data_IF_279159758486
#
_entry.id   IF_279159758486
#
_cell.length_a   1.000
_cell.length_b   1.000
_cell.length_c   1.000
_cell.angle_alpha   90.00
_cell.angle_beta   90.00
_cell.angle_gamma   90.00
#
_symmetry.space_group_name_H-M   'P 1'
#
loop_
_entity.id
_entity.type
_entity.pdbx_description
1 polymer ?
#
# COMPACT_ATOMS: atom_id res chain seq x y z
N UNK A 1 27.30 -1.29 20.77
CA UNK A 1 27.42 -0.27 19.64
C UNK A 1 27.14 0.29 18.93
N UNK A 2 27.23 1.38 18.44
CA UNK A 2 26.71 2.80 17.83
C UNK A 2 27.49 2.38 16.49
N UNK A 3 26.16 3.00 15.31
CA UNK A 3 27.19 3.45 13.86
C UNK A 3 27.31 4.88 14.01
N UNK A 4 28.53 5.58 14.33
CA UNK A 4 28.73 7.05 14.36
C UNK A 4 30.18 7.63 13.82
N UNK A 5 29.76 8.40 12.70
CA UNK A 5 31.00 8.80 11.69
C UNK A 5 31.65 7.89 11.10
N UNK A 6 30.51 7.05 10.74
CA UNK A 6 30.81 6.32 9.40
C UNK A 6 31.75 4.70 10.22
N UNK A 7 31.78 4.78 11.51
CA UNK A 7 32.00 3.46 11.83
C UNK A 7 31.33 2.73 12.96
N UNK A 8 31.17 1.49 13.41
CA UNK A 8 30.91 0.69 14.74
C UNK A 8 31.73 1.10 15.76
N UNK A 9 31.64 1.66 16.64
CA UNK A 9 32.36 2.04 18.08
C UNK A 9 31.47 1.46 19.11
N UNK A 10 32.14 1.46 20.37
CA UNK A 10 31.34 1.17 21.90
C UNK A 10 30.79 2.41 22.11
N UNK A 11 29.47 1.97 22.12
CA UNK A 11 28.32 3.04 22.64
C UNK A 11 28.91 4.00 23.73
N UNK A 12 29.44 3.32 24.95
CA UNK A 12 29.39 4.28 26.23
C UNK A 12 31.14 5.20 25.43
N UNK A 13 31.89 4.95 24.88
CA UNK A 13 32.43 6.09 24.22
C UNK A 13 32.13 7.32 23.43
N UNK A 14 31.34 6.93 22.41
CA UNK A 14 30.51 8.14 21.74
C UNK A 14 29.83 8.93 22.40
N UNK A 15 29.20 7.83 23.60
CA UNK A 15 27.82 9.27 24.48
C UNK A 15 28.90 10.07 25.26
N UNK A 16 30.35 9.35 25.89
CA UNK A 16 31.29 10.34 26.18
C UNK A 16 31.82 11.44 25.58
N UNK A 17 32.00 11.41 24.22
CA UNK A 17 32.71 12.44 23.50
C UNK A 17 31.52 13.08 22.99
N UNK A 18 30.34 13.15 22.95
CA UNK A 18 29.06 13.85 22.80
C UNK A 18 28.55 14.23 24.60
N UNK A 19 28.82 13.99 25.39
CA UNK A 19 28.61 14.42 27.15
C UNK A 19 27.02 13.96 26.70
N UNK A 20 26.35 12.51 26.22
CA UNK A 20 25.15 12.06 26.65
C UNK A 20 25.59 11.33 28.05
N UNK A 21 24.80 11.57 28.73
CA UNK A 21 24.98 10.60 29.92
C UNK A 21 23.91 9.37 29.81
N UNK A 22 23.77 7.99 30.27
CA UNK A 22 24.01 6.83 29.90
C UNK A 22 22.17 7.01 31.00
N UNK A 23 21.38 6.76 30.80
CA UNK A 23 20.36 6.81 31.39
C UNK A 23 20.58 5.75 32.49
N UNK A 24 19.74 6.01 33.68
CA UNK A 24 19.71 5.20 34.42
C UNK A 24 18.40 4.62 35.01
N UNK A 25 18.60 2.97 34.74
CA UNK A 25 17.09 1.95 34.84
C UNK A 25 17.08 1.77 36.42
N UNK A 26 15.64 2.15 36.39
CA UNK A 26 15.50 1.83 37.98
C UNK A 26 13.84 1.14 37.42
N UNK A 27 13.71 0.05 38.40
CA UNK A 27 12.62 -0.72 38.67
C UNK A 27 12.54 -1.83 37.29
N UNK A 28 11.04 -1.56 36.81
CA UNK A 28 10.76 -2.09 35.46
C UNK A 28 11.17 -1.49 34.26
N UNK A 29 12.05 -0.37 33.96
CA UNK A 29 12.19 0.08 33.18
C UNK A 29 13.47 -0.29 32.34
N UNK A 30 14.53 -1.43 32.57
CA UNK A 30 14.88 -2.17 31.56
C UNK A 30 13.96 -3.50 30.81
N UNK A 31 13.19 -3.79 31.33
CA UNK A 31 12.23 -4.41 30.75
C UNK A 31 11.06 -4.00 30.07
N UNK A 32 10.79 -2.38 30.41
CA UNK A 32 9.54 -1.79 29.35
C UNK A 32 10.25 -1.16 28.21
N UNK A 33 11.83 -1.32 28.14
CA UNK A 33 12.20 -0.98 26.90
C UNK A 33 12.60 -2.02 25.73
N UNK A 34 12.15 -3.47 26.42
CA UNK A 34 12.76 -4.58 25.81
C UNK A 34 11.15 -5.32 25.51
N UNK A 35 10.88 -5.45 26.28
CA UNK A 35 9.33 -5.84 26.21
C UNK A 35 8.33 -4.60 25.65
N UNK A 36 7.16 -5.69 24.84
CA UNK A 36 5.65 -4.93 24.41
C UNK A 36 6.61 -5.20 22.68
N UNK A 37 5.36 -4.33 21.80
CA UNK A 37 5.12 -4.28 20.81
C UNK A 37 5.48 -3.21 19.97
N UNK A 38 6.19 -2.36 20.87
CA UNK A 38 6.33 -0.84 20.38
C UNK A 38 7.39 -0.78 18.80
N UNK A 39 8.62 -1.43 19.15
CA UNK A 39 9.34 -1.58 18.27
C UNK A 39 9.02 -2.13 16.91
N UNK A 40 8.31 -2.73 17.08
CA UNK A 40 7.98 -3.74 15.41
C UNK A 40 6.60 -2.69 15.25
N UNK A 41 5.55 -1.74 15.99
CA UNK A 41 4.94 -1.34 15.65
C UNK A 41 5.34 0.17 15.13
N UNK A 42 6.54 0.92 15.72
CA UNK A 42 6.99 1.32 14.65
C UNK A 42 7.63 1.25 13.42
N UNK A 43 8.31 -0.14 13.03
CA UNK A 43 8.53 -0.31 11.79
C UNK A 43 7.48 -0.61 10.77
N UNK A 44 6.31 -1.41 11.34
CA UNK A 44 5.45 -1.26 10.49
C UNK A 44 4.54 0.15 9.98
N UNK A 45 5.02 1.06 10.94
CA UNK A 45 4.31 2.18 10.42
C UNK A 45 4.85 3.24 9.63
N UNK A 46 6.47 2.84 9.54
CA UNK A 46 7.21 3.10 8.47
C UNK A 46 7.14 2.37 6.79
N UNK A 47 6.88 0.75 7.34
CA UNK A 47 6.20 0.06 6.33
C UNK A 47 5.23 0.67 5.70
N UNK A 48 4.06 0.92 6.58
CA UNK A 48 2.82 0.97 5.95
C UNK A 48 3.15 2.77 5.23
N UNK A 49 3.59 3.73 5.69
CA UNK A 49 4.21 4.89 4.95
C UNK A 49 4.55 4.45 3.18
N UNK A 50 5.68 3.79 3.63
CA UNK A 50 6.07 3.26 2.04
C UNK A 50 5.37 2.64 1.12
N UNK A 51 3.98 1.92 1.51
CA UNK A 51 3.46 1.11 0.96
C UNK A 51 2.24 1.81 0.65
N UNK A 52 1.51 3.17 1.51
CA UNK A 52 0.96 4.44 0.73
C UNK A 52 1.26 4.84 -0.27
N UNK A 53 2.91 5.31 -0.49
CA UNK A 53 3.67 5.63 -1.20
C UNK A 53 3.63 4.94 -2.92
N UNK A 54 3.99 3.76 -2.51
CA UNK A 54 4.11 2.75 -3.55
C UNK A 54 2.29 2.62 -4.53
N UNK A 55 1.55 2.34 -2.99
CA UNK A 55 -0.05 2.41 -3.90
C UNK A 55 -0.35 3.79 -4.46
N UNK A 56 -0.01 5.07 -4.60
CA UNK A 56 -0.21 6.24 -5.15
C UNK A 56 0.29 6.26 -5.81
N UNK A 57 1.73 5.79 -5.86
CA UNK A 57 2.80 5.92 -7.67
C UNK A 57 2.33 4.60 -8.29
N UNK A 58 1.53 4.02 -8.18
CA UNK A 58 0.67 2.42 -8.85
C UNK A 58 -0.53 2.91 -9.31
N UNK A 59 -1.20 3.74 -8.95
CA UNK A 59 -2.29 4.62 -9.65
C UNK A 59 -1.89 5.41 -11.29
N UNK A 60 -1.30 6.17 -10.40
CA UNK A 60 -0.60 7.19 -11.41
C UNK A 60 0.11 6.43 -12.47
N UNK A 61 1.09 5.51 -12.26
CA UNK A 61 1.89 4.74 -13.26
C UNK A 61 0.82 4.14 -14.30
N UNK A 62 -0.35 3.24 -13.59
CA UNK A 62 -0.97 2.69 -14.50
C UNK A 62 -2.23 3.23 -15.40
N UNK A 63 -2.14 4.37 -14.69
CA UNK A 63 -3.22 5.49 -15.64
C UNK A 63 -2.02 6.41 -17.07
N UNK A 64 -0.94 6.63 -16.79
CA UNK A 64 0.13 6.78 -17.45
C UNK A 64 0.12 5.67 -18.71
N UNK A 65 -0.12 4.61 -18.50
CA UNK A 65 0.26 3.28 -19.01
C UNK A 65 -0.91 2.97 -20.11
N UNK A 66 -1.80 3.28 -19.53
CA UNK A 66 -3.26 3.72 -20.06
C UNK A 66 -3.79 4.63 -21.15
N UNK A 67 -3.31 5.78 -20.97
CA UNK A 67 -2.62 6.77 -21.46
C UNK A 67 -1.94 6.27 -22.86
N UNK A 68 -0.82 6.41 -23.11
CA UNK A 68 0.25 5.51 -23.70
C UNK A 68 -0.23 4.61 -24.36
N UNK A 69 -1.39 3.15 -24.01
CA UNK A 69 -1.40 2.87 -24.69
C UNK A 69 -3.10 3.04 -25.41
N UNK A 70 -3.50 4.40 -25.30
CA UNK A 70 -4.52 4.22 -26.10
C UNK A 70 -5.72 3.43 -25.57
N UNK A 71 -5.78 2.96 -24.36
CA UNK A 71 -7.21 2.17 -23.95
C UNK A 71 -8.29 3.32 -24.26
N UNK A 72 -9.23 2.06 -24.02
CA UNK A 72 -10.47 2.67 -23.93
C UNK A 72 -10.74 2.77 -22.49
N UNK A 73 -11.53 3.81 -22.26
CA UNK A 73 -12.20 4.53 -20.61
C UNK A 73 -13.35 3.48 -20.29
N UNK A 74 -13.56 2.25 -20.80
CA UNK A 74 -14.47 1.20 -20.28
C UNK A 74 -14.11 1.01 -18.83
N UNK A 75 -13.22 0.66 -18.29
CA UNK A 75 -12.45 0.10 -17.54
C UNK A 75 -12.47 0.98 -16.28
N UNK A 76 -12.98 2.38 -16.52
CA UNK A 76 -13.45 3.26 -15.79
C UNK A 76 -14.72 4.14 -15.50
N UNK A 77 -15.82 2.77 -16.53
CA UNK A 77 -16.55 3.35 -15.97
C UNK A 77 -17.51 3.33 -14.70
N UNK A 78 -18.54 4.05 -14.05
CA UNK A 78 -19.53 3.59 -13.29
C UNK A 78 -19.96 2.69 -13.75
N UNK A 79 -20.88 1.93 -14.88
CA UNK A 79 -21.74 1.59 -15.14
C UNK A 79 -21.32 0.24 -15.05
N UNK A 80 -19.61 -0.30 -15.26
CA UNK A 80 -19.22 -1.15 -14.85
C UNK A 80 -18.94 -1.58 -14.06
N UNK A 81 -18.50 -0.98 -13.18
CA UNK A 81 -17.62 -0.67 -11.78
C UNK A 81 -18.58 -1.28 -10.72
N UNK A 82 -20.22 -0.12 -11.05
CA UNK A 82 -21.13 -0.27 -10.17
C UNK A 82 -21.51 -1.26 -9.40
N UNK A 83 -21.86 -2.71 -10.80
CA UNK A 83 -22.48 -3.85 -10.10
C UNK A 83 -21.30 -4.93 -9.87
N UNK A 84 -20.30 -4.89 -9.60
CA UNK A 84 -19.58 -4.97 -8.51
C UNK A 84 -19.04 -4.40 -7.01
N UNK A 85 -19.53 -5.34 -5.74
CA UNK A 85 -19.61 -4.84 -4.83
C UNK A 85 -18.06 -4.61 -4.05
N UNK A 86 -17.56 -4.56 -4.22
CA UNK A 86 -16.02 -4.33 -4.01
C UNK A 86 -15.52 -3.26 -3.67
N UNK A 87 -15.45 -2.51 -2.49
CA UNK A 87 -15.28 -1.15 -1.98
C UNK A 87 -13.94 -0.64 -2.70
N UNK A 88 -12.99 -0.98 -2.65
CA UNK A 88 -11.63 -0.96 -2.99
C UNK A 88 -11.64 -0.31 -4.12
N UNK A 89 -12.21 -1.51 -5.16
CA UNK A 89 -12.27 -1.46 -6.78
C UNK A 89 -13.06 -0.32 -6.79
N UNK A 90 -14.22 0.27 -6.25
CA UNK A 90 -14.81 1.80 -6.49
C UNK A 90 -14.22 2.64 -6.40
N UNK A 91 -13.32 2.86 -4.89
CA UNK A 91 -12.43 3.91 -4.38
C UNK A 91 -11.52 3.86 -5.55
N UNK A 92 -10.72 2.99 -6.17
CA UNK A 92 -9.80 2.97 -7.49
C UNK A 92 -10.40 3.93 -8.21
N UNK A 93 -11.22 3.41 -9.34
CA UNK A 93 -12.14 4.14 -9.74
C UNK A 93 -12.42 5.49 -9.75
N UNK A 94 -12.74 5.66 -8.45
CA UNK A 94 -12.92 7.24 -8.03
C UNK A 94 -11.76 8.12 -8.15
N UNK A 95 -10.73 7.46 -7.73
CA UNK A 95 -9.21 8.33 -8.14
C UNK A 95 -9.01 7.90 -9.07
N UNK A 96 -8.92 7.14 -9.88
CA UNK A 96 -8.37 7.03 -11.32
C UNK A 96 -9.23 8.22 -12.38
N UNK A 97 -10.51 8.00 -12.30
CA UNK A 97 -11.65 9.15 -12.79
C UNK A 97 -10.86 10.39 -12.58
N UNK A 98 -10.67 10.73 -10.98
CA UNK A 98 -10.52 12.82 -10.54
C UNK A 98 -9.60 12.60 -11.30
N UNK A 99 -8.41 11.75 -11.26
CA UNK A 99 -6.92 12.21 -11.77
C UNK A 99 -6.96 12.59 -13.30
N UNK A 100 -7.84 11.60 -14.31
CA UNK A 100 -8.09 11.37 -15.37
C UNK A 100 -8.88 12.48 -16.39
N UNK A 101 -9.63 12.87 -15.20
CA UNK A 101 -11.09 13.71 -15.43
C UNK A 101 -10.50 14.67 -16.90
N UNK A 102 -9.69 15.10 -17.41
CA UNK A 102 -8.89 16.51 -18.51
C UNK A 102 -8.02 15.37 -19.43
N UNK A 103 -8.20 14.42 -19.02
CA UNK A 103 -7.19 13.39 -20.23
C UNK A 103 -7.70 13.61 -21.77
N UNK A 104 -6.98 13.52 -22.55
CA UNK A 104 -7.60 13.59 -24.13
C UNK A 104 -6.34 12.36 -24.60
N UNK A 105 -6.16 11.27 -23.73
CA UNK A 105 -5.37 10.65 -24.68
C UNK A 105 -5.45 8.78 -23.87
N UNK A 106 -6.84 9.10 -23.03
CA UNK A 106 -7.51 8.11 -23.20
C UNK A 106 -9.02 8.32 -24.43
N UNK A 107 -8.81 6.58 -25.04
CA UNK A 107 -9.88 6.43 -26.42
C UNK A 107 -11.19 6.15 -25.64
N UNK A 108 -12.25 6.90 -26.10
CA UNK A 108 -13.71 6.42 -26.06
C UNK A 108 -14.39 5.58 -26.84
N UNK A 109 -14.59 4.67 -26.59
CA UNK A 109 -15.24 3.43 -26.96
C UNK A 109 -16.78 4.04 -28.22
N UNK A 110 -17.30 4.77 -27.20
CA UNK A 110 -18.70 5.15 -27.54
C UNK A 110 -18.62 5.94 -28.54
N UNK A 111 -17.69 6.89 -29.10
CA UNK A 111 -17.40 7.70 -29.80
C UNK A 111 -17.01 6.97 -31.17
N UNK A 112 -15.78 6.12 -30.93
CA UNK A 112 -14.53 5.53 -31.96
C UNK A 112 -15.70 3.94 -32.48
N UNK A 113 -16.04 3.07 -31.65
CA UNK A 113 -16.20 2.00 -32.14
C UNK A 113 -18.27 1.63 -32.50
N UNK A 114 -18.93 2.69 -31.79
CA UNK A 114 -20.18 2.20 -32.08
C UNK A 114 -21.13 3.62 -32.06
N UNK A 115 -20.24 4.77 -32.55
CA UNK A 115 -20.98 5.74 -33.21
C UNK A 115 -21.09 5.59 -35.35
N UNK A 116 -20.61 4.70 -35.29
CA UNK A 116 -20.76 4.51 -36.83
C UNK A 116 -21.28 2.53 -36.85
N UNK A 117 -21.69 2.44 -38.31
CA UNK A 117 -22.09 1.12 -38.71
C UNK A 117 -20.76 0.41 -39.43
N UNK A 118 -20.67 -0.69 -39.08
CA UNK A 118 -19.30 -1.28 -39.50
C UNK A 118 -20.02 -1.76 -40.68
N UNK A 119 -19.60 -1.85 -42.03
CA UNK A 119 -19.67 -3.07 -43.18
C UNK A 119 -19.70 -4.01 -42.89
N UNK A 120 -18.34 -4.77 -42.25
CA UNK A 120 -17.96 -5.96 -41.59
C UNK A 120 -18.22 -6.05 -40.12
N UNK A 121 -18.59 -8.00 -40.12
CA UNK A 121 -18.80 -8.11 -38.82
C UNK A 121 -17.30 -8.88 -38.28
N UNK A 122 -16.38 -8.01 -38.94
CA UNK A 122 -15.21 -8.16 -38.05
C UNK A 122 -14.71 -6.65 -37.87
N UNK A 123 -13.98 -6.34 -35.88
CA UNK A 123 -13.13 -5.58 -35.87
C UNK A 123 -11.50 -5.94 -36.48
N UNK A 124 -11.25 -4.60 -37.15
CA UNK A 124 -9.60 -4.71 -37.83
C UNK A 124 -9.07 -4.39 -36.19
N UNK A 125 -9.56 -3.61 -35.23
CA UNK A 125 -8.49 -2.96 -34.57
C UNK A 125 -9.24 -3.85 -32.80
N UNK A 126 -8.19 -4.06 -31.87
CA UNK A 126 -7.75 -4.83 -30.82
C UNK A 126 -9.54 -4.48 -29.87
N UNK A 127 -10.50 -5.17 -29.77
CA UNK A 127 -11.66 -4.74 -28.90
C UNK A 127 -11.65 -4.66 -27.47
N UNK A 128 -10.35 -5.34 -26.60
CA UNK A 128 -10.26 -4.81 -25.04
C UNK A 128 -8.34 -4.73 -25.34
N UNK A 129 -8.27 -3.88 -24.26
CA UNK A 129 -6.51 -3.92 -23.84
C UNK A 129 -6.22 -4.73 -23.11
N UNK A 130 -5.06 -4.84 -22.99
CA UNK A 130 -4.31 -6.06 -22.02
C UNK A 130 -4.99 -6.40 -20.67
N UNK A 131 -4.91 -7.38 -20.12
CA UNK A 131 -5.57 -7.53 -18.36
C UNK A 131 -4.56 -6.10 -17.67
N UNK A 132 -3.03 -6.61 -17.85
CA UNK A 132 -2.72 -5.62 -17.16
C UNK A 132 -2.70 -3.80 -17.30
N UNK A 133 -3.40 -3.40 -18.20
CA UNK A 133 -3.95 -2.26 -18.40
C UNK A 133 -6.06 -2.10 -18.10
N UNK A 134 -6.32 -3.13 -18.50
CA UNK A 134 -8.07 -3.01 -18.17
C UNK A 134 -8.22 -3.37 -16.62
N UNK A 135 -7.68 -4.23 -15.77
CA UNK A 135 -8.02 -5.14 -14.91
C UNK A 135 -7.17 -4.25 -13.25
N UNK A 136 -6.75 -2.85 -13.92
CA UNK A 136 -6.09 -2.30 -12.65
C UNK A 136 -7.10 -2.15 -11.00
N UNK A 137 -8.59 -1.95 -11.30
CA UNK A 137 -8.89 -1.57 -10.26
C UNK A 137 -9.57 -2.94 -9.66
N UNK A 138 -9.35 -3.89 -10.36
CA UNK A 138 -9.67 -5.52 -9.34
C UNK A 138 -8.31 -5.91 -9.02
N UNK A 139 -7.13 -5.56 -9.33
CA UNK A 139 -5.92 -5.52 -9.16
C UNK A 139 -5.89 -4.48 -7.10
N UNK A 140 -5.90 -3.11 -7.68
CA UNK A 140 -5.40 -2.35 -6.37
C UNK A 140 -6.52 -2.37 -6.04
N UNK A 141 -7.58 -2.28 -6.12
CA UNK A 141 -8.79 -2.67 -5.18
C UNK A 141 -8.24 -3.40 -3.67
N UNK A 142 -8.41 -4.70 -3.86
CA UNK A 142 -7.93 -5.20 -2.57
C UNK A 142 -6.54 -4.80 -2.01
N UNK A 143 -5.70 -4.36 -2.34
CA UNK A 143 -4.23 -3.62 -2.34
C UNK A 143 -4.91 -2.44 -1.15
N UNK A 144 -5.76 -1.82 -1.75
CA UNK A 144 -6.12 -0.39 -1.31
C UNK A 144 -6.62 -1.33 0.43
N UNK A 145 -7.52 -1.91 0.21
CA UNK A 145 -8.56 -2.79 1.48
C UNK A 145 -7.81 -2.98 2.12
N UNK A 146 -6.33 -3.47 2.12
CA UNK A 146 -5.63 -4.10 3.11
C UNK A 146 -4.55 -3.13 3.55
N UNK A 147 -3.99 -2.20 2.75
CA UNK A 147 -3.15 -0.89 3.61
C UNK A 147 -4.12 -0.21 4.56
N UNK A 148 -5.04 0.21 4.08
CA UNK A 148 -6.68 0.89 4.76
C UNK A 148 -7.01 -0.16 6.39
N UNK A 149 -6.97 -1.42 6.36
CA UNK A 149 -7.21 -2.08 7.59
C UNK A 149 -5.82 -2.19 8.26
N UNK A 150 -4.69 -1.96 7.39
CA UNK A 150 -3.42 -2.51 8.58
C UNK A 150 -3.26 -0.59 8.78
N UNK A 151 -3.38 0.36 8.63
CA UNK A 151 -3.67 1.58 9.26
C UNK A 151 -4.58 1.38 10.26
N UNK A 152 -5.97 1.19 10.21
CA UNK A 152 -6.30 1.09 11.25
C UNK A 152 -5.71 0.14 12.44
N UNK A 153 -5.29 -1.26 12.13
CA UNK A 153 -4.50 -1.94 13.23
C UNK A 153 -3.29 -1.23 14.21
N UNK A 154 -2.44 -0.85 13.34
CA UNK A 154 -1.39 0.12 13.60
C UNK A 154 -1.97 1.19 14.52
N UNK A 155 -2.43 1.95 13.97
CA UNK A 155 -3.24 3.48 15.21
C UNK A 155 -3.70 2.90 16.54
N UNK A 156 -4.64 1.42 16.65
CA UNK A 156 -5.26 1.46 17.25
C UNK A 156 -3.62 0.58 18.59
N UNK A 157 -2.84 -0.19 17.77
CA UNK A 157 -1.40 -0.77 18.55
C UNK A 157 -1.21 0.14 19.01
N UNK A 158 -0.65 1.99 18.25
CA UNK A 158 0.10 2.86 19.00
C UNK A 158 -0.63 3.44 20.00
N UNK A 159 -1.96 3.79 20.50
CA UNK A 159 -2.59 3.78 20.93
C UNK A 159 -2.85 3.45 22.56
N UNK A 160 -2.02 1.94 21.89
CA UNK A 160 -2.59 0.87 23.38
C UNK A 160 -1.30 0.77 24.34
N UNK A 161 -1.77 -0.07 25.51
CA UNK A 161 -1.12 -0.19 26.58
C UNK A 161 -0.74 -1.31 26.33
N UNK A 162 0.44 -2.02 25.77
CA UNK A 162 1.25 -2.88 24.93
C UNK A 162 2.04 -4.33 25.89
N UNK A 163 2.22 -3.77 27.35
CA UNK A 163 2.82 -4.60 28.49
C UNK A 163 1.92 -5.19 29.43
N UNK A 164 3.27 -6.25 30.17
CA UNK A 164 2.48 -6.87 31.38
C UNK A 164 3.62 -6.38 32.88
N UNK A 165 2.99 -6.92 33.44
CA UNK A 165 1.55 -6.48 33.94
C UNK A 165 0.97 -4.84 33.86
N UNK A 166 -0.21 -5.20 33.58
CA UNK A 166 -1.14 -3.13 33.08
C UNK A 166 -1.12 -2.87 34.65
N UNK A 167 -0.70 -1.82 34.99
CA UNK A 167 -1.37 -1.25 36.19
C UNK A 167 -2.90 0.03 35.65
N UNK A 168 -3.82 -0.29 36.52
CA UNK A 168 -4.55 0.57 36.36
C UNK A 168 -4.75 1.41 37.42
N UNK A 169 -4.83 2.86 37.31
CA UNK A 169 -4.87 4.08 38.60
C UNK A 169 -6.13 4.13 38.92
N UNK A 170 -6.96 3.77 38.42
CA UNK A 170 -8.68 3.14 38.49
C UNK A 170 -9.13 2.68 39.72
N UNK A 171 -8.93 1.32 39.52
CA UNK A 171 -9.51 0.21 40.39
C UNK A 171 -8.16 -0.08 40.94
N UNK A 172 -7.02 0.88 40.70
CA UNK A 172 -5.58 0.65 41.81
C UNK A 172 -5.34 -0.85 41.78
N UNK A 173 -5.51 -1.87 41.23
CA UNK A 173 -5.03 -3.06 40.91
C UNK A 173 -4.11 -3.18 39.63
N UNK A 174 -3.28 -4.36 40.11
CA UNK A 174 -2.50 -4.92 38.87
C UNK A 174 -3.20 -6.12 37.99
N UNK A 175 -3.23 -5.93 36.95
CA UNK A 175 -3.52 -7.22 36.04
C UNK A 175 -2.66 -7.58 35.14
N UNK A 176 -2.19 -9.13 35.02
CA UNK A 176 -1.03 -10.16 34.39
C UNK A 176 -1.78 -10.49 33.10
N UNK A 177 -1.98 -9.78 32.03
CA UNK A 177 -2.31 -10.52 30.77
C UNK A 177 -1.19 -10.72 29.62
N UNK A 178 -1.77 -10.92 28.41
CA UNK A 178 -0.37 -11.10 27.22
C UNK A 178 -0.78 -9.90 26.50
N UNK A 179 -0.67 -8.26 26.92
CA UNK A 179 -0.72 -7.41 25.97
C UNK A 179 0.47 -7.41 25.24
N UNK A 180 2.04 -7.37 25.49
CA UNK A 180 2.77 -7.90 24.65
C UNK A 180 2.84 -8.31 23.40
N UNK A 181 1.80 -9.21 23.24
CA UNK A 181 1.65 -10.40 21.94
C UNK A 181 1.52 -9.67 20.90
N UNK A 182 2.61 -9.54 19.85
CA UNK A 182 2.57 -8.82 18.63
C UNK A 182 1.78 -9.55 17.26
N UNK A 183 0.48 -10.28 17.81
CA UNK A 183 0.42 -11.19 16.70
C UNK A 183 -0.60 -9.99 15.69
N UNK A 184 -1.36 -8.64 16.51
CA UNK A 184 -2.32 -8.19 15.41
C UNK A 184 -1.14 -7.29 14.37
N UNK A 185 0.08 -6.96 14.91
CA UNK A 185 1.40 -5.74 13.60
C UNK A 185 1.80 -7.15 12.90
N UNK A 186 2.08 -8.35 13.37
CA UNK A 186 2.91 -9.51 12.69
C UNK A 186 1.78 -10.28 11.36
N UNK A 187 0.50 -10.52 11.60
CA UNK A 187 -0.02 -10.30 10.50
C UNK A 187 -0.89 -9.47 10.06
N UNK A 188 -0.92 -8.16 10.15
CA UNK A 188 -1.17 -7.18 9.55
C UNK A 188 0.22 -6.88 8.13
N UNK A 189 1.62 -6.79 8.93
CA UNK A 189 2.63 -7.06 8.25
C UNK A 189 2.69 -8.06 7.21
N UNK A 190 2.50 -9.38 7.31
CA UNK A 190 2.04 -10.63 6.83
C UNK A 190 1.13 -10.55 5.48
N UNK A 191 -0.12 -9.63 5.58
CA UNK A 191 -1.08 -9.42 4.45
C UNK A 191 -0.31 -7.90 3.62
N UNK A 192 0.55 -7.12 4.28
CA UNK A 192 1.09 -5.98 3.34
C UNK A 192 1.58 -6.40 2.94
N UNK A 193 2.78 -7.31 3.21
CA UNK A 193 3.66 -7.78 2.36
C UNK A 193 3.08 -8.42 0.61
N UNK A 194 1.93 -9.26 1.10
CA UNK A 194 1.20 -10.14 0.06
C UNK A 194 0.80 -9.28 -0.94
N UNK A 195 0.08 -7.92 -0.27
CA UNK A 195 -0.51 -7.04 -1.11
C UNK A 195 0.31 -6.06 -2.23
N UNK A 196 1.64 -6.08 -1.49
CA UNK A 196 2.66 -5.25 -2.12
C UNK A 196 3.28 -6.21 -2.81
N UNK A 197 3.08 -7.23 -3.01
CA UNK A 197 3.27 -8.49 -3.93
C UNK A 197 2.83 -8.23 -4.80
N UNK A 198 1.13 -8.16 -4.99
CA UNK A 198 0.24 -8.12 -5.82
C UNK A 198 0.01 -6.69 -6.58
N UNK A 199 0.24 -5.78 -6.12
CA UNK A 199 1.25 -4.35 -6.79
C UNK A 199 2.10 -4.24 -8.06
N UNK A 200 3.23 -4.84 -7.09
CA UNK A 200 4.54 -5.27 -8.05
C UNK A 200 4.16 -6.19 -9.11
N UNK A 201 3.26 -7.13 -8.95
CA UNK A 201 2.49 -8.15 -10.47
C UNK A 201 2.30 -6.92 -11.23
N UNK A 202 1.79 -6.12 -10.74
CA UNK A 202 0.87 -5.39 -11.82
C UNK A 202 1.98 -4.09 -12.35
N UNK A 203 2.61 -3.75 -11.76
CA UNK A 203 3.57 -3.05 -12.61
C UNK A 203 4.64 -3.86 -12.78
N UNK A 204 5.29 -4.65 -12.88
CA UNK A 204 5.91 -5.73 -13.80
C UNK A 204 5.48 -6.04 -14.78
N UNK A 205 4.00 -6.78 -15.02
CA UNK A 205 3.18 -6.91 -16.35
C UNK A 205 2.71 -5.82 -17.26
N UNK A 206 2.71 -4.62 -16.62
CA UNK A 206 2.60 -2.88 -17.15
C UNK A 206 4.22 -2.61 -17.68
N UNK A 207 5.54 -2.98 -17.19
CA UNK A 207 6.08 -2.51 -17.88
C UNK A 207 7.17 -3.99 -18.95
N UNK A 208 6.46 -4.84 -18.74
CA UNK A 208 6.37 -5.88 -19.73
C UNK A 208 6.07 -5.82 -21.04
N UNK A 209 4.38 -4.81 -21.04
CA UNK A 209 3.23 -4.11 -22.21
C UNK A 209 4.44 -3.15 -23.03
N UNK A 210 5.04 -2.74 -22.10
CA UNK A 210 6.23 -1.06 -22.67
C UNK A 210 6.99 -2.20 -23.45
N UNK A 211 7.93 -2.82 -23.36
CA UNK A 211 9.13 -3.80 -23.61
C UNK A 211 8.39 -4.68 -24.96
N UNK A 212 7.58 -4.55 -25.13
CA UNK A 212 6.62 -6.05 -26.27
C UNK A 212 6.11 -5.36 -27.88
N UNK A 213 7.17 -4.73 -28.78
CA UNK A 213 7.06 -4.41 -29.57
C UNK A 213 5.62 -4.49 -30.87
N UNK A 214 5.69 -6.22 -30.64
CA UNK A 214 4.71 -6.99 -31.30
C UNK A 214 3.08 -7.37 -30.23
N UNK A 215 3.13 -6.71 -29.34
CA UNK A 215 2.08 -6.41 -28.62
C UNK A 215 1.57 -5.37 -28.66
N UNK A 216 2.35 -4.12 -28.21
CA UNK A 216 1.81 -2.82 -27.61
C UNK A 216 1.84 -2.08 -29.46
N UNK A 217 2.44 -2.20 -30.03
CA UNK A 217 2.15 -1.57 -31.76
C UNK A 217 2.81 0.06 -31.38
N UNK A 218 3.74 0.22 -30.35
CA UNK A 218 4.08 1.31 -30.35
C UNK A 218 5.90 1.67 -30.60
#
# INVERSE_FOLDING_TARGET
QVYYNYEWRPTIEVMNELNIEPLTIHGRDGLSLVNGTAMMTGLGLVNLFYAKNLYNWAINMSLMMNEIAGSYDDFLSVELNSVRRQYGQQKVVESMNKIASDSRCMRKRSEELYAFKHEEDKFEHKVQPYYSLRCVPQILGPVLEVIENCERVLVNEVNSADDNPIVDPVSKNIYHGGNFHGDYISLEMDKLKIAITKLTMLMERQLNYLYHDRINGI
#
